data_IF_966711507685
#
_entry.id   IF_966711507685
#
_cell.length_a   1.000
_cell.length_b   1.000
_cell.length_c   1.000
_cell.angle_alpha   90.00
_cell.angle_beta   90.00
_cell.angle_gamma   90.00
#
_symmetry.space_group_name_H-M   'P 1'
#
loop_
_entity.id
_entity.type
_entity.pdbx_description
1 polymer ?
#
# COMPACT_ATOMS: atom_id res chain seq x y z
N UNK A 1 41.52 -4.69 -4.26
CA UNK A 1 40.45 -5.36 -5.19
C UNK A 1 41.29 -4.33 -6.27
N UNK A 2 41.41 -4.95 -7.33
CA UNK A 2 41.13 -3.98 -8.75
C UNK A 2 39.74 -4.34 -9.14
N UNK A 3 38.82 -5.46 -9.15
CA UNK A 3 37.63 -5.62 -10.21
C UNK A 3 37.02 -4.47 -9.58
N UNK A 4 35.75 -3.87 -10.40
CA UNK A 4 34.62 -3.51 -9.77
C UNK A 4 33.94 -4.31 -9.27
N UNK A 5 32.67 -3.90 -8.31
CA UNK A 5 31.45 -4.79 -7.60
C UNK A 5 30.50 -4.16 -8.78
N UNK A 6 29.74 -5.12 -8.93
CA UNK A 6 28.71 -5.02 -9.89
C UNK A 6 27.28 -4.90 -8.80
N UNK A 7 26.96 -3.66 -8.93
CA UNK A 7 26.13 -2.91 -7.78
C UNK A 7 24.29 -2.64 -8.83
N UNK A 8 23.42 -2.95 -8.11
CA UNK A 8 22.12 -2.94 -8.80
C UNK A 8 20.96 -1.63 -8.09
N UNK A 9 20.52 -0.74 -8.36
CA UNK A 9 19.90 -0.23 -7.32
C UNK A 9 18.29 -0.58 -6.94
N UNK A 10 17.80 -0.88 -5.96
CA UNK A 10 17.14 -1.66 -6.06
C UNK A 10 16.12 -0.72 -4.89
N UNK A 11 14.62 -1.12 -4.65
CA UNK A 11 13.83 -0.21 -4.39
C UNK A 11 13.74 -0.93 -2.82
N UNK A 12 13.97 -0.12 -1.60
CA UNK A 12 14.32 -0.52 -0.27
C UNK A 12 13.20 0.12 0.71
N UNK A 13 12.66 1.30 0.36
CA UNK A 13 11.60 1.95 1.12
C UNK A 13 10.64 2.79 0.25
N UNK A 14 9.35 2.88 0.54
CA UNK A 14 8.84 3.50 -0.39
C UNK A 14 8.60 4.96 0.41
N UNK A 15 8.90 6.26 -0.45
CA UNK A 15 8.37 7.45 0.17
C UNK A 15 7.10 8.39 -0.60
N UNK A 16 6.00 8.16 0.35
CA UNK A 16 4.90 8.32 -0.11
C UNK A 16 3.83 7.21 0.88
N UNK A 17 3.10 7.24 1.12
CA UNK A 17 1.88 6.22 1.70
C UNK A 17 0.40 6.50 2.28
N UNK A 18 0.34 6.16 3.35
CA UNK A 18 -0.94 6.55 3.69
C UNK A 18 -0.92 7.84 4.41
N UNK A 19 -1.77 9.01 4.05
CA UNK A 19 -2.13 10.05 4.47
C UNK A 19 -2.54 10.03 6.27
N UNK A 20 -1.28 10.57 7.10
CA UNK A 20 -2.03 10.76 8.32
C UNK A 20 -1.23 12.50 8.62
N UNK A 21 -1.60 12.77 10.11
CA UNK A 21 -1.51 14.57 10.46
C UNK A 21 -1.53 14.25 12.18
N UNK A 22 -1.20 15.16 12.80
CA UNK A 22 -0.41 15.13 14.02
C UNK A 22 -1.82 16.68 15.02
N UNK A 23 -2.37 16.76 15.66
CA UNK A 23 -2.36 17.50 16.57
C UNK A 23 -1.58 17.84 16.98
N UNK A 24 -1.81 19.70 16.96
CA UNK A 24 -0.96 21.00 17.90
C UNK A 24 -1.53 21.69 19.06
N UNK A 25 -0.91 21.92 19.84
CA UNK A 25 -1.71 22.36 20.81
C UNK A 25 -1.65 23.97 20.47
N UNK A 26 -1.65 25.15 21.01
CA UNK A 26 -1.62 26.73 20.99
C UNK A 26 -0.81 27.09 20.85
N UNK A 27 0.32 26.66 21.52
CA UNK A 27 2.03 26.99 20.92
C UNK A 27 2.50 26.44 19.49
N UNK A 28 1.75 25.58 18.77
CA UNK A 28 2.44 25.07 17.92
C UNK A 28 3.07 23.37 17.90
N UNK A 29 3.34 23.47 19.29
CA UNK A 29 3.82 22.05 19.55
C UNK A 29 2.55 20.60 19.30
N UNK A 30 3.22 19.59 18.48
CA UNK A 30 2.38 18.50 18.97
C UNK A 30 2.09 18.40 20.51
N UNK A 31 0.82 18.16 20.23
CA UNK A 31 -0.05 16.99 21.87
C UNK A 31 0.37 15.75 21.55
N UNK A 32 1.00 15.31 22.47
CA UNK A 32 1.17 14.08 22.14
C UNK A 32 0.29 12.83 23.02
N UNK A 33 -0.52 13.28 23.48
CA UNK A 33 -1.46 12.68 23.65
C UNK A 33 -2.95 12.54 22.98
N UNK A 34 -2.91 13.40 22.13
CA UNK A 34 -4.30 13.50 21.27
C UNK A 34 -4.20 12.17 20.24
N UNK A 35 -5.35 11.21 20.39
CA UNK A 35 -5.96 10.24 19.55
C UNK A 35 -5.84 10.07 18.37
N UNK A 36 -5.78 11.91 17.78
CA UNK A 36 -5.64 12.17 16.00
C UNK A 36 -3.92 11.69 15.79
N UNK A 37 -3.13 11.48 16.14
CA UNK A 37 -1.94 11.50 16.10
C UNK A 37 -1.57 10.08 15.24
N UNK A 38 -1.08 10.42 13.99
CA UNK A 38 -0.97 8.89 12.88
C UNK A 38 -2.21 8.63 12.88
N UNK A 39 -3.53 8.90 13.26
CA UNK A 39 -4.43 8.56 12.52
C UNK A 39 -4.75 8.87 11.17
N UNK A 40 -5.29 7.90 10.12
CA UNK A 40 -5.69 8.35 9.26
C UNK A 40 -6.87 9.10 8.45
N UNK A 41 -7.94 9.11 7.56
CA UNK A 41 -9.14 9.74 7.39
C UNK A 41 -10.18 8.68 7.79
N UNK A 42 -9.84 7.28 8.50
CA UNK A 42 -10.85 6.62 8.85
C UNK A 42 -10.14 6.13 10.73
N UNK A 43 -11.33 6.84 11.29
CA UNK A 43 -11.25 7.03 12.34
C UNK A 43 -11.06 5.51 12.90
N UNK A 44 -9.93 5.37 14.57
CA UNK A 44 -9.12 4.30 14.78
C UNK A 44 -8.54 3.47 13.94
N UNK A 45 -7.89 4.07 12.58
CA UNK A 45 -6.95 3.25 11.83
C UNK A 45 -6.37 4.22 11.52
N UNK A 46 -4.63 3.87 11.93
CA UNK A 46 -3.65 4.25 12.37
C UNK A 46 -2.26 3.84 11.47
N UNK A 47 -1.47 4.82 10.89
CA UNK A 47 -0.69 4.43 9.94
C UNK A 47 0.63 4.83 10.37
N UNK A 48 1.76 3.80 10.53
CA UNK A 48 3.33 4.57 10.99
C UNK A 48 4.50 3.90 9.87
N UNK A 49 5.44 4.49 10.15
CA UNK A 49 6.73 4.30 9.79
C UNK A 49 6.59 3.96 8.13
N UNK A 50 7.29 3.09 7.45
CA UNK A 50 6.97 3.34 5.74
C UNK A 50 5.85 3.07 4.99
N UNK A 51 4.75 2.57 6.03
CA UNK A 51 3.12 3.14 5.26
C UNK A 51 3.01 4.49 5.49
N UNK A 52 3.09 5.18 6.37
CA UNK A 52 3.02 6.51 6.62
C UNK A 52 3.67 7.74 5.28
N UNK A 53 3.41 8.56 4.65
CA UNK A 53 3.56 9.48 3.80
C UNK A 53 4.33 10.42 3.91
N UNK A 54 4.83 10.82 5.55
CA UNK A 54 5.11 12.66 5.40
C UNK A 54 6.52 12.89 5.92
N UNK A 55 7.46 11.76 5.85
CA UNK A 55 9.01 12.11 6.93
C UNK A 55 9.89 11.95 5.70
N UNK A 56 9.90 11.36 4.11
CA UNK A 56 10.99 11.55 3.38
C UNK A 56 11.36 12.53 2.18
N UNK A 57 9.83 12.93 1.74
CA UNK A 57 9.71 13.69 1.00
C UNK A 57 10.05 13.12 -0.51
N UNK A 58 10.94 13.45 -1.39
CA UNK A 58 11.45 12.81 -2.78
C UNK A 58 12.30 11.70 -2.57
N UNK A 59 12.92 11.65 -1.81
CA UNK A 59 13.89 10.79 -1.30
C UNK A 59 14.70 10.75 -0.01
N UNK A 60 14.53 9.30 0.74
CA UNK A 60 14.84 9.15 2.02
C UNK A 60 16.61 9.04 1.86
N UNK A 61 16.84 9.70 3.03
CA UNK A 61 18.07 10.05 3.73
C UNK A 61 19.28 8.59 3.88
N UNK A 62 19.66 8.62 3.76
CA UNK A 62 20.11 7.04 4.48
C UNK A 62 19.97 6.75 6.31
N UNK A 63 19.99 5.64 6.29
CA UNK A 63 19.50 5.21 7.98
C UNK A 63 18.48 5.79 8.83
N UNK A 64 17.20 6.58 8.16
CA UNK A 64 16.57 7.01 8.49
C UNK A 64 14.85 6.42 8.36
N UNK A 65 14.44 5.05 7.96
CA UNK A 65 13.80 4.74 7.39
C UNK A 65 13.55 3.95 8.91
N UNK A 66 14.16 3.64 9.98
CA UNK A 66 14.10 2.81 11.01
C UNK A 66 14.03 4.10 12.16
N UNK A 67 14.48 5.34 11.97
CA UNK A 67 14.14 6.35 12.86
C UNK A 67 13.10 6.88 12.40
N UNK A 68 12.02 6.98 11.57
CA UNK A 68 10.77 7.16 11.30
C UNK A 68 9.99 5.81 12.06
N UNK A 69 10.31 4.82 11.75
CA UNK A 69 9.15 3.80 12.35
C UNK A 69 9.95 4.01 13.94
N UNK A 70 10.46 4.29 14.71
CA UNK A 70 10.29 4.22 15.77
C UNK A 70 10.04 5.85 16.40
N UNK A 71 10.04 6.87 15.60
CA UNK A 71 9.55 8.02 15.74
C UNK A 71 7.99 7.91 15.65
N UNK A 72 7.92 7.61 14.59
CA UNK A 72 6.32 7.99 14.63
C UNK A 72 5.50 6.46 16.09
N UNK A 73 5.85 5.64 16.05
CA UNK A 73 5.41 4.45 16.84
C UNK A 73 5.35 4.74 18.23
N UNK A 74 6.43 5.89 18.66
CA UNK A 74 6.82 6.68 20.14
C UNK A 74 5.52 7.69 20.64
N UNK A 75 5.25 8.55 18.45
CA UNK A 75 4.35 9.59 18.73
C UNK A 75 3.01 9.40 18.98
N UNK A 76 2.29 7.94 18.32
CA UNK A 76 0.93 7.52 17.98
C UNK A 76 0.48 6.78 19.68
N UNK A 77 1.68 6.22 20.09
CA UNK A 77 1.07 4.97 21.20
C UNK A 77 0.59 5.56 22.24
N UNK A 78 0.97 7.00 22.33
CA UNK A 78 -0.02 7.32 23.77
C UNK A 78 -1.32 7.77 23.13
N UNK A 79 -1.47 8.79 22.29
CA UNK A 79 -2.80 8.65 21.65
C UNK A 79 -3.81 7.50 21.19
N UNK A 80 -3.46 6.07 20.56
CA UNK A 80 -3.78 5.13 20.68
C UNK A 80 -4.28 4.53 21.96
N UNK A 81 -3.54 5.12 22.53
CA UNK A 81 -3.84 4.41 24.15
C UNK A 81 -5.36 5.09 25.14
N UNK A 82 -5.32 6.23 24.46
CA UNK A 82 -6.31 7.65 24.62
C UNK A 82 -7.37 7.06 23.50
N UNK A 83 -7.19 6.80 22.84
CA UNK A 83 -8.45 6.25 21.82
C UNK A 83 -8.78 5.18 22.28
N UNK A 84 -8.45 4.47 22.52
CA UNK A 84 -8.67 2.95 23.11
C UNK A 84 -9.71 2.80 24.57
N UNK A 85 -9.26 3.48 25.31
CA UNK A 85 -9.48 4.12 26.62
C UNK A 85 -11.09 4.40 26.47
N UNK A 86 -11.27 5.39 25.39
CA UNK A 86 -12.37 5.96 25.27
C UNK A 86 -13.06 5.74 24.13
N UNK A 87 -13.24 4.34 23.19
CA UNK A 87 -14.02 4.23 22.20
C UNK A 87 -14.91 3.50 23.59
N UNK A 88 -16.35 3.28 23.39
CA UNK A 88 -17.42 2.94 24.27
C UNK A 88 -17.45 1.34 23.79
N UNK A 89 -17.26 1.10 22.05
CA UNK A 89 -17.70 -0.16 22.12
C UNK A 89 -16.56 -1.10 22.11
N UNK A 90 -16.72 -2.40 22.49
CA UNK A 90 -15.50 -3.45 22.28
C UNK A 90 -15.64 -4.59 20.84
N UNK A 91 -14.43 -4.99 20.50
CA UNK A 91 -14.41 -5.45 18.80
C UNK A 91 -16.00 -6.72 19.09
N UNK A 92 -16.30 -7.15 20.18
CA UNK A 92 -17.11 -8.34 20.06
C UNK A 92 -18.82 -7.21 20.25
N UNK A 93 -18.91 -6.20 20.28
CA UNK A 93 -19.87 -5.29 20.09
C UNK A 93 -20.11 -5.38 18.22
N UNK A 94 -19.28 -6.11 17.59
CA UNK A 94 -19.67 -5.47 16.18
C UNK A 94 -20.49 -6.57 15.66
N UNK A 95 -21.43 -6.12 14.76
CA UNK A 95 -22.63 -7.41 14.43
C UNK A 95 -22.09 -8.30 13.39
N UNK A 96 -21.88 -9.64 13.74
CA UNK A 96 -22.15 -10.68 13.32
C UNK A 96 -21.61 -10.82 11.55
N UNK A 97 -22.95 -10.14 11.27
CA UNK A 97 -23.19 -9.72 9.97
C UNK A 97 -22.49 -8.95 9.20
N UNK A 98 -21.53 -8.23 9.48
CA UNK A 98 -20.36 -7.36 8.76
C UNK A 98 -19.31 -7.89 8.64
N UNK A 99 -18.69 -9.12 9.32
CA UNK A 99 -17.84 -10.00 9.11
C UNK A 99 -18.84 -10.76 8.46
N UNK A 100 -19.93 -11.80 8.42
CA UNK A 100 -20.12 -12.64 7.35
C UNK A 100 -20.46 -11.74 5.98
N UNK A 101 -20.72 -10.37 6.00
CA UNK A 101 -20.98 -9.95 4.40
C UNK A 101 -19.60 -9.59 3.91
N UNK A 102 -18.22 -9.23 5.06
CA UNK A 102 -17.00 -8.95 4.09
C UNK A 102 -16.89 -10.58 3.63
N UNK A 103 -16.81 -11.54 4.64
CA UNK A 103 -15.94 -13.21 3.89
C UNK A 103 -17.30 -13.10 2.97
N UNK A 104 -18.34 -12.54 2.73
CA UNK A 104 -18.92 -13.37 1.57
C UNK A 104 -18.56 -12.58 0.53
N UNK A 105 -18.29 -11.17 0.56
CA UNK A 105 -17.86 -10.40 -0.74
C UNK A 105 -16.34 -10.89 -1.05
N UNK A 106 -15.21 -10.86 -0.04
CA UNK A 106 -14.13 -11.61 -0.57
C UNK A 106 -14.28 -12.88 -1.33
N UNK A 107 -15.04 -14.10 -0.87
CA UNK A 107 -15.54 -15.44 -1.45
C UNK A 107 -15.50 -15.35 -3.09
N UNK A 108 -16.64 -14.17 -3.27
CA UNK A 108 -17.03 -13.76 -4.44
C UNK A 108 -16.32 -13.08 -5.45
N UNK A 109 -15.15 -11.92 -4.82
CA UNK A 109 -14.34 -12.05 -5.81
C UNK A 109 -13.26 -13.31 -5.96
N UNK A 110 -13.14 -13.61 -4.93
CA UNK A 110 -11.82 -14.45 -5.17
C UNK A 110 -12.63 -15.91 -6.72
N UNK A 111 -13.88 -16.28 -6.69
CA UNK A 111 -14.45 -16.91 -7.12
C UNK A 111 -14.64 -16.18 -8.93
N UNK A 112 -14.95 -14.91 -8.78
CA UNK A 112 -14.98 -14.06 -10.35
C UNK A 112 -13.21 -14.41 -10.51
N UNK A 113 -12.06 -14.24 -9.85
CA UNK A 113 -10.97 -14.13 -10.23
C UNK A 113 -10.89 -15.68 -11.16
N UNK A 114 -10.91 -16.54 -10.33
CA UNK A 114 -11.07 -17.77 -10.99
C UNK A 114 -11.92 -18.32 -12.55
N UNK A 115 -12.82 -17.56 -12.53
CA UNK A 115 -13.24 -17.82 -13.83
C UNK A 115 -12.66 -16.99 -14.93
N UNK A 116 -11.95 -16.12 -14.69
CA UNK A 116 -11.39 -14.83 -15.68
C UNK A 116 -10.35 -15.96 -16.61
N UNK A 117 -11.03 -15.89 -17.92
CA UNK A 117 -10.90 -16.45 -19.26
C UNK A 117 -9.98 -15.98 -20.20
N UNK A 118 -9.47 -14.81 -19.79
CA UNK A 118 -9.12 -13.38 -21.22
C UNK A 118 -7.55 -14.20 -21.66
N UNK A 119 -7.04 -13.23 -22.70
CA UNK A 119 -6.23 -13.97 -23.21
C UNK A 119 -4.85 -13.12 -22.89
N UNK A 120 -4.80 -12.34 -21.79
CA UNK A 120 -3.93 -11.47 -21.00
C UNK A 120 -2.99 -12.77 -20.02
N UNK A 121 -1.83 -12.42 -20.20
CA UNK A 121 -0.59 -13.55 -19.17
C UNK A 121 -0.84 -12.55 -17.61
N UNK A 122 -1.21 -12.73 -16.32
CA UNK A 122 -1.02 -11.78 -15.56
C UNK A 122 0.28 -11.51 -15.11
N UNK A 123 1.33 -12.69 -15.43
CA UNK A 123 2.81 -12.31 -15.15
C UNK A 123 3.37 -11.61 -15.96
N UNK A 124 3.29 -11.62 -17.48
CA UNK A 124 3.34 -10.63 -19.01
C UNK A 124 2.72 -9.49 -18.70
N UNK A 125 1.69 -8.82 -17.69
CA UNK A 125 1.37 -7.70 -17.40
C UNK A 125 2.21 -7.19 -16.67
N UNK A 126 2.40 -7.89 -15.72
CA UNK A 126 2.58 -6.93 -14.28
C UNK A 126 4.58 -6.91 -14.53
N UNK A 127 5.07 -7.85 -15.59
CA UNK A 127 6.42 -7.11 -15.77
C UNK A 127 6.41 -5.80 -16.94
N UNK A 128 5.61 -5.70 -17.27
CA UNK A 128 5.53 -4.69 -18.45
C UNK A 128 5.26 -3.33 -17.77
N UNK A 129 4.14 -3.75 -16.39
CA UNK A 129 3.98 -2.63 -15.53
C UNK A 129 5.54 -1.94 -14.34
N UNK A 130 6.04 -3.40 -14.20
CA UNK A 130 7.40 -3.14 -13.33
C UNK A 130 8.29 -2.41 -14.32
N UNK A 131 8.19 -2.97 -15.65
CA UNK A 131 9.51 -1.92 -16.58
C UNK A 131 9.16 -0.83 -16.64
N UNK A 132 7.82 -0.23 -16.93
CA UNK A 132 6.78 1.19 -17.16
C UNK A 132 7.54 2.15 -15.68
N UNK A 133 7.09 1.15 -14.36
CA UNK A 133 7.66 1.83 -13.18
C UNK A 133 9.06 2.48 -12.89
N UNK A 134 10.06 1.42 -13.07
CA UNK A 134 11.25 1.60 -13.68
C UNK A 134 11.72 2.19 -14.43
N UNK A 135 11.49 2.99 -15.48
CA UNK A 135 12.07 3.57 -16.41
C UNK A 135 11.79 4.41 -16.33
N UNK A 136 10.37 5.14 -15.71
CA UNK A 136 10.19 6.22 -16.18
C UNK A 136 9.44 7.18 -14.14
N UNK A 137 9.33 6.29 -13.75
CA UNK A 137 9.17 6.51 -12.35
C UNK A 137 10.22 6.45 -10.78
N UNK A 138 11.26 5.53 -11.29
CA UNK A 138 12.13 5.21 -9.54
C UNK A 138 12.60 6.54 -9.88
N UNK A 139 13.64 6.26 -10.70
CA UNK A 139 14.82 7.41 -10.16
C UNK A 139 14.72 8.74 -11.54
N UNK A 140 14.98 8.33 -12.46
CA UNK A 140 14.87 9.77 -12.76
C UNK A 140 13.22 9.95 -13.77
N UNK A 141 13.12 11.22 -13.19
CA UNK A 141 11.37 11.61 -13.64
C UNK A 141 11.63 12.66 -14.51
N UNK A 142 10.79 12.86 -15.43
CA UNK A 142 10.39 13.57 -15.83
C UNK A 142 8.34 14.14 -16.48
N UNK A 143 8.07 15.23 -16.39
CA UNK A 143 6.74 15.42 -16.35
C UNK A 143 5.98 14.55 -17.22
N UNK A 144 6.72 14.80 -18.28
CA UNK A 144 6.06 14.27 -19.57
C UNK A 144 5.80 12.95 -19.60
N UNK A 145 7.06 12.06 -19.31
CA UNK A 145 6.75 10.21 -18.94
C UNK A 145 5.92 10.40 -18.07
N UNK A 146 5.86 11.00 -16.59
CA UNK A 146 5.10 10.49 -15.95
C UNK A 146 3.72 10.97 -16.00
N UNK A 147 2.99 12.06 -17.06
CA UNK A 147 2.18 11.87 -17.97
C UNK A 147 1.30 10.93 -18.52
N UNK A 148 2.45 10.41 -19.52
CA UNK A 148 2.65 9.27 -19.76
C UNK A 148 2.64 7.81 -19.56
N UNK A 149 3.04 7.93 -18.48
CA UNK A 149 3.07 6.23 -17.37
C UNK A 149 1.44 6.03 -16.89
N UNK A 150 0.89 7.79 -16.55
CA UNK A 150 -0.94 7.57 -15.91
C UNK A 150 -1.45 7.02 -16.89
N UNK A 151 -1.62 7.51 -18.14
CA UNK A 151 -2.22 7.02 -18.86
C UNK A 151 -1.97 5.50 -19.84
N UNK A 152 -0.89 4.99 -19.11
CA UNK A 152 -0.40 3.70 -19.22
C UNK A 152 -0.76 2.85 -18.09
N UNK A 153 -0.81 3.12 -17.18
CA UNK A 153 -1.45 2.90 -16.18
C UNK A 153 -2.83 2.64 -15.51
N UNK A 154 -3.62 3.29 -16.31
CA UNK A 154 -5.11 3.46 -17.05
C UNK A 154 -5.14 1.71 -17.97
N UNK A 155 -4.40 2.28 -19.06
CA UNK A 155 -4.34 0.77 -19.82
C UNK A 155 -3.88 -0.59 -18.95
N UNK A 156 -3.89 -0.67 -18.13
CA UNK A 156 -2.90 -1.93 -17.56
C UNK A 156 -4.27 -2.19 -16.38
N UNK A 157 -5.03 -1.14 -15.98
CA UNK A 157 -6.18 -1.49 -15.23
C UNK A 157 -7.80 -2.29 -16.60
N UNK A 158 -7.58 -2.07 -17.74
CA UNK A 158 -8.24 -2.43 -18.55
C UNK A 158 -7.76 -3.49 -19.06
N UNK A 159 -6.55 -4.11 -19.25
CA UNK A 159 -6.05 -5.47 -19.46
C UNK A 159 -6.06 -5.96 -18.40
N UNK A 160 -6.24 -6.16 -17.21
CA UNK A 160 -6.34 -6.38 -15.98
C UNK A 160 -7.68 -7.29 -15.84
N UNK A 161 -8.69 -6.51 -16.65
CA UNK A 161 -10.14 -7.60 -16.58
C UNK A 161 -10.14 -8.48 -17.61
N UNK A 162 -9.06 -8.40 -18.04
CA UNK A 162 -8.66 -9.66 -19.90
C UNK A 162 -7.79 -10.50 -19.44
N UNK A 163 -7.24 -10.42 -17.74
CA UNK A 163 -6.38 -11.75 -17.43
C UNK A 163 -6.90 -12.50 -17.50
N UNK A 164 -6.31 -14.17 -17.50
CA UNK A 164 -6.00 -15.89 -17.74
C UNK A 164 -5.58 -16.27 -16.44
N UNK A 165 -6.92 -16.53 -15.58
CA UNK A 165 -6.77 -17.50 -14.81
C UNK A 165 -6.28 -18.82 -15.55
N UNK A 166 -5.32 -18.99 -15.17
CA UNK A 166 -4.99 -20.74 -15.88
C UNK A 166 -5.13 -21.54 -15.11
N UNK A 167 -4.70 -21.56 -13.92
CA UNK A 167 -5.23 -22.42 -12.67
C UNK A 167 -5.86 -22.07 -11.72
N UNK A 168 -7.18 -23.36 -11.74
CA UNK A 168 -8.48 -22.72 -10.84
C UNK A 168 -8.58 -23.77 -9.67
N UNK A 169 -7.67 -24.43 -9.44
CA UNK A 169 -7.66 -26.03 -8.05
C UNK A 169 -8.01 -25.07 -7.33
N UNK A 170 -7.84 -25.75 -6.15
CA UNK A 170 -8.06 -24.82 -4.63
C UNK A 170 -7.07 -25.09 -3.69
N UNK A 171 -6.61 -25.93 -4.06
CA UNK A 171 -5.25 -26.25 -3.12
C UNK A 171 -3.69 -25.90 -3.58
N UNK A 172 -3.25 -25.11 -2.58
CA UNK A 172 -1.63 -24.58 -2.93
C UNK A 172 -1.25 -24.35 -4.07
N UNK A 173 -2.85 -23.09 -4.61
CA UNK A 173 -2.87 -22.52 -6.29
C UNK A 173 -2.25 -20.89 -5.80
N UNK A 174 -1.09 -20.44 -6.27
CA UNK A 174 -1.28 -18.78 -5.75
C UNK A 174 -1.20 -18.06 -6.86
N UNK A 175 -2.22 -18.59 -8.10
CA UNK A 175 -3.00 -17.89 -9.40
C UNK A 175 -3.53 -16.52 -9.00
N UNK A 176 -4.90 -17.39 -8.27
CA UNK A 176 -5.78 -15.81 -8.14
C UNK A 176 -5.37 -14.55 -7.09
N UNK A 177 -4.26 -15.27 -6.00
CA UNK A 177 -4.28 -14.32 -5.40
C UNK A 177 -2.94 -13.60 -5.65
N UNK A 178 -2.29 -13.58 -6.94
CA UNK A 178 -1.34 -13.07 -7.67
C UNK A 178 -2.19 -12.08 -8.59
N UNK A 179 -2.81 -12.60 -9.35
CA UNK A 179 -4.14 -11.81 -10.28
C UNK A 179 -4.72 -10.63 -9.10
N UNK A 180 -4.99 -11.02 -8.03
CA UNK A 180 -5.46 -9.97 -6.78
C UNK A 180 -4.33 -9.14 -6.38
N UNK A 181 -3.43 -9.33 -6.26
CA UNK A 181 -2.27 -8.79 -5.84
C UNK A 181 -1.40 -7.54 -6.97
N UNK A 182 -1.81 -8.16 -8.05
CA UNK A 182 -1.49 -7.38 -9.52
C UNK A 182 -2.85 -5.77 -9.60
N UNK A 183 -3.73 -6.02 -9.43
CA UNK A 183 -4.46 -5.24 -9.04
C UNK A 183 -4.18 -4.25 -8.50
N UNK A 184 -4.06 -4.55 -7.40
CA UNK A 184 -3.56 -4.20 -6.05
C UNK A 184 -1.89 -3.24 -6.39
N UNK A 185 -1.36 -3.79 -7.11
CA UNK A 185 -0.55 -2.90 -7.34
C UNK A 185 -0.58 -1.86 -8.54
N UNK A 186 -1.44 -2.38 -9.62
CA UNK A 186 -1.79 -1.08 -10.15
C UNK A 186 -2.68 -0.11 -9.62
N UNK A 187 -3.36 -0.21 -8.91
CA UNK A 187 -4.28 0.92 -7.65
C UNK A 187 -3.35 1.63 -7.13
N UNK A 188 -1.97 0.99 -7.05
CA UNK A 188 -1.62 1.30 -6.12
C UNK A 188 0.00 2.42 -6.97
N UNK A 189 0.14 2.48 -8.02
CA UNK A 189 0.84 2.64 -9.07
C UNK A 189 0.26 3.75 -9.58
#
# INVERSE_FOLDING_TARGET
REEPMEIFPAVHYSMGGIWTDYTRTEEGLIDHQSPQNQMTSITGLYAAGEADYQYHGGNRLGANSLLSCIYTGLMMSPGVLNYVKNVPEAADDVPEKLFTEATKQWQEKYAEIKKMSGNENPYALHREMAEEMISNVLIVRENSKLKATLEKIDEFEERWKNVNCVDTTDWSNPVPSFINQLWNMIQLS
#
